data_IF_149614396110
#
_entry.id   IF_149614396110
#
_cell.length_a   1.000
_cell.length_b   1.000
_cell.length_c   1.000
_cell.angle_alpha   90.00
_cell.angle_beta   90.00
_cell.angle_gamma   90.00
#
_symmetry.space_group_name_H-M   'P 1'
#
loop_
_entity.id
_entity.type
_entity.pdbx_description
1 polymer ?
#
# COMPACT_ATOMS: atom_id res chain seq x y z
N UNK A 1 -26.52 -4.18 -22.58
CA UNK A 1 -26.69 -4.03 -20.92
C UNK A 1 -26.28 -2.65 -20.57
N UNK A 2 -27.33 -1.63 -19.16
CA UNK A 2 -27.17 -0.76 -19.28
C UNK A 2 -26.15 -0.61 -18.37
N UNK A 3 -25.59 -1.09 -17.23
CA UNK A 3 -24.91 -1.09 -15.74
C UNK A 3 -23.60 -1.46 -16.08
N UNK A 4 -23.05 -1.77 -17.72
CA UNK A 4 -21.17 -1.88 -17.77
C UNK A 4 -21.34 -0.17 -18.05
N UNK A 5 -21.80 0.70 -18.10
CA UNK A 5 -21.50 2.19 -18.13
C UNK A 5 -21.42 3.07 -17.42
N UNK A 6 -22.08 2.68 -16.29
CA UNK A 6 -22.36 3.12 -14.99
C UNK A 6 -22.55 1.74 -14.20
N UNK A 7 -21.49 1.87 -13.45
CA UNK A 7 -21.44 0.70 -12.16
C UNK A 7 -21.63 1.09 -10.49
N UNK A 8 -21.99 1.98 -10.52
CA UNK A 8 -22.27 2.55 -9.62
C UNK A 8 -24.00 2.74 -9.05
N UNK A 9 -24.61 2.88 -9.91
CA UNK A 9 -26.24 3.30 -9.48
C UNK A 9 -26.74 2.05 -9.36
N UNK A 10 -27.53 2.32 -8.15
CA UNK A 10 -28.03 1.27 -7.29
C UNK A 10 -29.65 0.52 -8.29
N UNK A 11 -30.01 -0.25 -7.70
CA UNK A 11 -31.42 -0.95 -8.10
C UNK A 11 -32.52 -0.15 -8.25
N UNK A 12 -32.32 0.74 -6.97
CA UNK A 12 -33.37 1.66 -7.42
C UNK A 12 -33.31 2.91 -8.21
N UNK A 13 -32.25 3.47 -8.05
CA UNK A 13 -32.08 4.60 -9.18
C UNK A 13 -32.38 3.82 -10.52
N UNK A 14 -31.64 2.72 -11.28
CA UNK A 14 -32.34 1.79 -12.19
C UNK A 14 -33.52 1.89 -12.66
N UNK A 15 -34.19 1.77 -11.58
CA UNK A 15 -35.85 1.12 -11.77
C UNK A 15 -36.61 2.72 -12.29
N UNK A 16 -36.50 3.94 -11.45
CA UNK A 16 -36.64 5.04 -11.79
C UNK A 16 -36.09 5.57 -13.16
N UNK A 17 -35.19 5.17 -13.73
CA UNK A 17 -34.51 5.42 -14.85
C UNK A 17 -35.14 4.65 -15.90
N UNK A 18 -35.87 3.74 -15.65
CA UNK A 18 -36.38 2.76 -16.44
C UNK A 18 -37.90 3.29 -16.34
N UNK A 19 -38.49 3.78 -15.18
CA UNK A 19 -40.02 4.30 -15.21
C UNK A 19 -39.75 5.33 -15.94
N UNK A 20 -38.98 5.89 -15.84
CA UNK A 20 -38.73 7.41 -17.21
C UNK A 20 -38.66 7.45 -18.61
N UNK A 21 -38.34 6.01 -18.84
CA UNK A 21 -37.90 5.48 -20.04
C UNK A 21 -39.35 4.66 -20.37
N UNK A 22 -40.49 4.86 -19.53
CA UNK A 22 -41.72 3.77 -19.98
C UNK A 22 -41.59 2.70 -19.01
N UNK A 23 -40.85 1.86 -18.97
CA UNK A 23 -40.62 0.54 -18.51
C UNK A 23 -40.85 0.72 -16.98
N UNK A 24 -41.98 0.16 -16.62
CA UNK A 24 -41.86 0.07 -15.41
C UNK A 24 -42.19 -1.39 -14.27
N UNK A 25 -40.78 -1.17 -13.56
CA UNK A 25 -39.87 -2.24 -13.13
C UNK A 25 -39.45 -1.85 -11.33
N UNK A 26 -39.82 -2.77 -10.37
CA UNK A 26 -39.23 -2.69 -9.04
C UNK A 26 -37.61 -3.20 -9.08
N UNK A 27 -37.36 -2.13 -8.16
CA UNK A 27 -35.93 -2.53 -7.56
C UNK A 27 -35.44 -3.59 -7.71
N UNK A 28 -36.48 -4.78 -7.07
CA UNK A 28 -36.46 -5.97 -6.78
C UNK A 28 -35.73 -6.92 -8.28
N UNK A 29 -36.93 -6.53 -9.11
CA UNK A 29 -36.58 -7.00 -10.34
C UNK A 29 -35.25 -6.57 -11.53
N UNK A 30 -35.29 -4.96 -11.20
CA UNK A 30 -34.05 -4.84 -11.64
C UNK A 30 -32.96 -5.38 -11.30
N UNK A 31 -32.19 -6.00 -9.63
CA UNK A 31 -31.89 -6.26 -9.05
C UNK A 31 -31.87 -8.01 -9.31
N UNK A 32 -32.91 -8.46 -9.98
CA UNK A 32 -33.14 -9.87 -10.34
C UNK A 32 -32.46 -10.14 -11.56
N UNK A 33 -32.63 -9.26 -12.65
CA UNK A 33 -31.98 -9.06 -14.14
C UNK A 33 -30.80 -8.37 -14.54
N UNK A 34 -30.17 -7.79 -13.11
CA UNK A 34 -28.54 -7.18 -12.90
C UNK A 34 -27.95 -9.36 -12.36
N UNK A 35 -28.29 -10.00 -11.49
CA UNK A 35 -27.63 -10.83 -11.02
C UNK A 35 -28.06 -12.08 -11.94
N UNK A 36 -28.84 -12.57 -13.25
CA UNK A 36 -28.67 -12.52 -13.79
C UNK A 36 -27.43 -12.70 -15.46
N UNK A 37 -27.63 -11.34 -15.34
CA UNK A 37 -26.60 -11.17 -16.10
C UNK A 37 -25.01 -11.21 -15.36
N UNK A 38 -24.88 -11.84 -14.15
CA UNK A 38 -23.74 -12.40 -13.28
C UNK A 38 -22.84 -10.59 -12.65
N UNK A 39 -23.88 -9.81 -12.69
CA UNK A 39 -23.49 -8.30 -12.14
C UNK A 39 -23.93 -8.11 -10.54
N UNK A 40 -22.87 -8.85 -9.86
CA UNK A 40 -22.47 -8.41 -8.13
C UNK A 40 -22.28 -7.60 -7.96
N UNK A 41 -22.93 -7.19 -6.65
CA UNK A 41 -22.83 -5.90 -6.21
C UNK A 41 -21.78 -6.48 -5.22
N UNK A 42 -20.46 -5.39 -5.24
CA UNK A 42 -19.37 -5.78 -4.44
C UNK A 42 -18.91 -4.31 -4.24
N UNK A 43 -17.75 -4.23 -2.45
CA UNK A 43 -17.37 -3.04 -2.18
C UNK A 43 -16.35 -2.06 -3.60
N UNK A 44 -16.58 -0.99 -3.78
CA UNK A 44 -15.47 -0.89 -4.84
C UNK A 44 -13.98 -0.73 -4.47
N UNK A 45 -13.03 -0.73 -4.98
CA UNK A 45 -11.84 -1.42 -4.84
C UNK A 45 -11.11 0.51 -4.30
N UNK A 46 -10.22 0.58 -3.15
CA UNK A 46 -9.73 2.04 -2.73
C UNK A 46 -8.28 1.93 -3.73
N UNK A 47 -8.59 2.84 -4.41
CA UNK A 47 -6.93 2.79 -5.33
C UNK A 47 -6.61 4.35 -5.15
N UNK A 48 -5.12 4.92 -4.71
CA UNK A 48 -4.77 6.14 -5.21
C UNK A 48 -5.38 6.30 -6.18
N UNK A 49 -5.70 7.83 -6.42
CA UNK A 49 -5.85 8.86 -7.51
C UNK A 49 -4.61 9.04 -8.38
N UNK A 50 -4.26 8.62 -9.55
CA UNK A 50 -2.79 8.64 -10.35
C UNK A 50 -2.91 9.86 -11.29
N UNK A 51 -1.71 10.88 -10.92
CA UNK A 51 -1.71 11.78 -12.16
C UNK A 51 -1.17 10.97 -13.67
N UNK A 52 -1.60 11.99 -14.84
CA UNK A 52 -1.14 11.63 -15.77
C UNK A 52 0.48 10.86 -16.39
N UNK A 53 1.08 12.15 -15.15
CA UNK A 53 3.00 11.58 -15.27
C UNK A 53 2.65 10.47 -14.34
N UNK A 54 2.42 10.15 -12.95
CA UNK A 54 2.43 8.89 -12.13
C UNK A 54 2.23 7.51 -13.43
N UNK A 55 1.30 7.67 -13.89
CA UNK A 55 0.85 6.54 -14.91
C UNK A 55 1.61 6.18 -15.74
N UNK A 56 2.43 7.37 -16.61
CA UNK A 56 3.64 7.45 -17.61
C UNK A 56 4.62 6.69 -16.71
N UNK A 57 5.08 7.36 -15.87
CA UNK A 57 6.53 6.99 -14.83
C UNK A 57 6.50 5.46 -14.97
N UNK A 58 4.90 4.85 -14.18
CA UNK A 58 4.96 3.51 -13.81
C UNK A 58 5.33 2.77 -14.77
N UNK A 59 4.33 3.08 -16.19
CA UNK A 59 4.73 2.28 -16.94
C UNK A 59 6.31 2.01 -17.93
N UNK A 60 6.66 3.14 -17.74
CA UNK A 60 8.19 3.15 -18.07
C UNK A 60 8.70 2.21 -17.02
N UNK A 61 8.80 2.59 -15.89
CA UNK A 61 9.11 1.14 -14.74
C UNK A 61 8.88 -0.14 -14.93
N UNK A 62 7.74 -0.80 -15.34
CA UNK A 62 6.97 -1.72 -15.29
C UNK A 62 7.57 -2.40 -17.31
N UNK A 63 8.11 -1.24 -17.80
CA UNK A 63 8.48 -1.73 -19.40
C UNK A 63 10.18 -2.03 -19.50
N UNK A 64 10.76 -1.45 -18.95
CA UNK A 64 12.28 -1.24 -18.22
C UNK A 64 12.19 -2.53 -17.46
N UNK A 65 11.75 -3.10 -16.93
CA UNK A 65 11.75 -4.59 -16.06
C UNK A 65 10.93 -5.47 -16.40
N UNK A 66 10.49 -5.50 -17.08
CA UNK A 66 9.12 -6.25 -17.56
C UNK A 66 9.49 -7.82 -18.27
N UNK A 67 11.00 -7.79 -18.55
CA UNK A 67 11.55 -9.39 -18.86
C UNK A 67 12.36 -9.80 -18.01
N UNK A 68 12.46 -9.57 -16.91
CA UNK A 68 13.48 -9.42 -15.35
C UNK A 68 12.80 -11.08 -15.07
N UNK A 69 13.67 -11.93 -14.85
CA UNK A 69 13.71 -12.82 -14.49
C UNK A 69 13.45 -13.60 -13.15
N UNK A 70 13.19 -14.52 -11.89
CA UNK A 70 13.53 -14.01 -10.79
C UNK A 70 14.92 -14.39 -9.99
N UNK A 71 15.70 -14.84 -10.86
CA UNK A 71 17.00 -14.58 -10.71
C UNK A 71 17.53 -13.25 -10.42
N UNK A 72 16.89 -12.32 -11.19
CA UNK A 72 17.12 -10.72 -11.50
C UNK A 72 16.79 -10.47 -10.31
N UNK A 73 15.27 -10.23 -9.98
CA UNK A 73 14.44 -9.85 -8.54
C UNK A 73 15.54 -10.70 -7.46
N UNK A 74 16.16 -12.08 -7.75
CA UNK A 74 16.92 -12.68 -6.28
C UNK A 74 17.83 -11.40 -6.00
N UNK A 75 18.37 -10.43 -6.68
CA UNK A 75 19.46 -9.93 -6.66
C UNK A 75 19.11 -8.27 -6.07
N UNK A 76 17.58 -7.99 -5.64
CA UNK A 76 17.11 -6.93 -5.29
C UNK A 76 17.25 -7.06 -3.64
N UNK A 77 17.49 -6.14 -3.03
CA UNK A 77 17.73 -5.54 -1.48
C UNK A 77 15.50 -4.30 -1.73
N UNK A 78 15.03 -5.06 -1.07
CA UNK A 78 14.29 -3.73 -0.70
C UNK A 78 14.24 -3.35 0.63
N UNK A 79 13.48 -2.58 0.67
CA UNK A 79 13.23 -1.47 2.04
C UNK A 79 11.64 -0.88 2.02
N UNK A 80 11.37 -0.70 3.34
CA UNK A 80 10.60 0.28 3.54
C UNK A 80 9.94 0.38 4.74
N UNK A 81 9.32 1.52 5.03
CA UNK A 81 8.96 1.95 6.66
C UNK A 81 7.06 1.88 7.04
N UNK A 82 7.39 0.93 8.31
CA UNK A 82 6.23 0.80 8.59
C UNK A 82 5.79 1.42 9.86
N UNK A 83 4.65 1.92 9.70
CA UNK A 83 4.00 2.35 11.05
C UNK A 83 2.93 1.59 11.70
N UNK A 84 3.79 1.48 13.26
CA UNK A 84 2.68 0.18 14.01
C UNK A 84 2.25 0.95 15.44
N UNK A 85 0.87 0.72 15.18
CA UNK A 85 0.31 1.06 16.45
C UNK A 85 0.29 0.69 17.75
N UNK A 86 0.78 1.20 18.65
CA UNK A 86 0.90 0.82 19.85
C UNK A 86 -0.27 0.56 20.94
N UNK A 87 -1.34 1.23 20.46
CA UNK A 87 -2.74 0.93 20.97
C UNK A 87 -4.39 1.01 20.19
N UNK A 88 -5.04 0.32 20.18
CA UNK A 88 -6.37 -0.11 19.38
C UNK A 88 -5.77 -0.80 18.48
N UNK A 89 -7.06 -1.88 18.36
CA UNK A 89 -7.06 -2.83 17.56
C UNK A 89 -7.00 -2.50 16.00
N UNK A 90 -5.75 -3.02 15.27
CA UNK A 90 -5.61 -3.42 14.10
C UNK A 90 -6.99 -3.79 13.11
N UNK A 91 -8.22 -3.64 13.10
CA UNK A 91 -9.52 -4.25 12.15
C UNK A 91 -10.59 -4.18 13.33
N UNK A 92 -11.04 -5.06 12.55
CA UNK A 92 -13.11 -5.08 13.54
C UNK A 92 -13.16 -6.05 14.20
N UNK A 93 -13.36 -5.98 15.59
CA UNK A 93 -13.39 -7.02 16.07
C UNK A 93 -15.01 -7.42 16.69
N UNK A 94 -16.08 -8.31 16.27
CA UNK A 94 -16.93 -8.71 16.29
C UNK A 94 -17.57 -8.52 17.91
N UNK A 95 -18.42 -8.07 18.38
CA UNK A 95 -19.45 -8.40 19.78
C UNK A 95 -20.58 -9.04 19.16
N UNK A 96 -20.84 -9.82 20.23
CA UNK A 96 -22.18 -10.71 20.72
C UNK A 96 -22.98 -9.96 21.25
N UNK A 97 -23.41 -8.63 21.16
CA UNK A 97 -24.43 -8.01 21.89
C UNK A 97 -26.01 -7.70 22.07
N UNK A 98 -27.04 -7.76 22.78
CA UNK A 98 -28.18 -7.32 22.22
C UNK A 98 -28.99 -6.32 21.90
N UNK A 99 -30.14 -6.21 21.21
CA UNK A 99 -30.64 -4.72 21.03
C UNK A 99 -30.56 -3.83 21.73
N UNK A 100 -29.89 -2.30 21.65
CA UNK A 100 -29.89 -1.57 22.89
C UNK A 100 -28.10 -1.61 23.37
N UNK A 101 -27.66 -2.80 23.53
CA UNK A 101 -26.64 -2.97 24.56
C UNK A 101 -25.33 -2.25 23.78
N UNK A 102 -25.41 -1.13 22.71
CA UNK A 102 -24.20 -0.57 21.68
C UNK A 102 -23.09 0.06 22.13
N UNK A 103 -23.73 0.54 23.83
CA UNK A 103 -22.75 0.84 24.58
C UNK A 103 -22.83 0.75 26.04
N UNK A 104 -22.77 -0.16 26.11
CA UNK A 104 -22.68 -0.99 27.23
C UNK A 104 -21.10 -1.49 27.21
N UNK A 105 -20.37 -1.10 28.22
CA UNK A 105 -19.09 -1.02 29.04
C UNK A 105 -18.12 -2.44 27.91
N UNK A 106 -18.91 -3.76 27.97
CA UNK A 106 -18.16 -4.37 27.73
C UNK A 106 -18.64 -4.84 26.23
N UNK A 107 -19.39 -3.93 25.44
CA UNK A 107 -19.73 -4.19 24.05
C UNK A 107 -19.30 -2.69 23.19
N UNK A 108 -18.53 -2.08 24.03
CA UNK A 108 -17.09 -1.08 23.18
C UNK A 108 -16.09 -1.47 22.80
N UNK A 109 -15.12 -0.74 21.87
CA UNK A 109 -13.73 -0.86 21.89
C UNK A 109 -13.57 0.46 22.38
N UNK A 110 -12.73 0.55 23.03
CA UNK A 110 -11.73 1.93 23.59
C UNK A 110 -11.38 2.54 22.72
N UNK A 111 -11.04 3.77 22.12
CA UNK A 111 -10.52 4.59 21.05
C UNK A 111 -9.79 5.57 21.26
N UNK A 112 -8.98 5.89 20.92
CA UNK A 112 -7.97 7.20 21.21
C UNK A 112 -7.97 8.22 20.11
N UNK A 113 -8.23 9.77 20.03
CA UNK A 113 -8.17 10.34 18.62
C UNK A 113 -6.53 10.43 17.97
N UNK A 114 -5.85 10.06 19.19
CA UNK A 114 -4.18 10.31 18.06
C UNK A 114 -3.44 9.02 18.54
N UNK A 115 -3.94 7.71 18.25
CA UNK A 115 -2.88 6.47 18.93
C UNK A 115 -1.52 6.90 18.92
N UNK A 116 -0.64 6.43 20.11
CA UNK A 116 0.84 6.03 19.89
C UNK A 116 0.81 5.28 18.31
N UNK A 117 1.70 5.60 17.43
CA UNK A 117 2.64 4.57 16.39
C UNK A 117 4.23 4.82 17.00
N UNK A 118 4.65 3.76 16.59
CA UNK A 118 6.49 3.72 15.76
C UNK A 118 6.40 2.91 14.80
N UNK A 119 7.65 3.82 14.06
CA UNK A 119 7.62 3.18 13.03
C UNK A 119 9.05 2.61 12.61
N UNK A 120 8.97 1.23 12.01
CA UNK A 120 9.98 0.40 11.76
C UNK A 120 10.46 0.10 10.64
N UNK A 121 11.80 0.33 10.30
CA UNK A 121 12.05 0.31 9.03
C UNK A 121 12.65 -0.90 8.86
N UNK A 122 12.73 -1.37 7.84
CA UNK A 122 13.13 -3.09 7.41
C UNK A 122 13.52 -3.19 5.70
N UNK A 123 14.64 -3.97 5.92
CA UNK A 123 15.06 -5.06 4.65
C UNK A 123 14.70 -6.21 4.08
N UNK A 124 14.92 -6.60 2.96
CA UNK A 124 13.96 -7.87 2.25
C UNK A 124 15.33 -8.17 1.10
N UNK A 125 15.27 -9.58 0.85
CA UNK A 125 15.28 -9.70 -0.04
C UNK A 125 14.47 -11.08 -0.25
N UNK A 126 14.68 -11.68 -1.93
CA UNK A 126 14.43 -12.97 -2.41
C UNK A 126 15.36 -14.02 -1.21
N UNK A 127 16.43 -13.61 -0.77
CA UNK A 127 17.24 -14.81 -0.02
C UNK A 127 16.56 -14.55 1.97
N UNK A 128 16.50 -13.85 2.51
CA UNK A 128 15.91 -13.47 3.52
C UNK A 128 15.46 -12.25 3.92
N UNK A 129 14.79 -12.21 5.01
CA UNK A 129 14.90 -10.81 5.80
C UNK A 129 15.95 -10.18 6.42
N UNK A 130 15.69 -9.00 6.55
CA UNK A 130 17.02 -7.88 6.94
C UNK A 130 16.89 -7.49 8.41
N UNK A 131 17.87 -6.67 8.62
CA UNK A 131 17.47 -5.67 10.27
C UNK A 131 15.86 -5.46 10.14
N UNK A 132 15.32 -5.21 11.04
CA UNK A 132 14.42 -4.57 11.74
C UNK A 132 14.91 -3.68 12.30
N UNK A 133 14.60 -2.41 12.38
CA UNK A 133 15.09 -0.82 13.50
C UNK A 133 13.57 -0.38 13.87
N UNK A 134 13.51 -0.13 14.85
CA UNK A 134 12.41 0.55 15.76
C UNK A 134 13.18 1.95 15.41
N UNK A 135 12.45 3.21 14.96
CA UNK A 135 12.96 4.68 14.57
C UNK A 135 12.65 5.19 15.84
N UNK A 136 13.76 5.70 16.39
CA UNK A 136 13.15 6.97 17.75
C UNK A 136 12.07 7.69 17.31
N UNK A 137 11.24 7.91 17.97
CA UNK A 137 10.41 9.41 18.46
C UNK A 137 10.88 10.20 18.47
N UNK A 138 10.06 11.34 17.82
CA UNK A 138 10.66 12.87 17.43
C UNK A 138 11.51 13.19 17.06
N UNK A 139 12.59 12.21 16.38
CA UNK A 139 13.61 12.70 15.50
C UNK A 139 13.20 12.86 14.06
N UNK A 140 14.13 13.89 13.59
CA UNK A 140 13.80 14.11 11.83
C UNK A 140 14.07 12.92 10.79
N UNK A 141 13.06 12.23 10.12
CA UNK A 141 12.93 11.18 9.81
C UNK A 141 14.13 11.22 8.70
N UNK A 142 14.92 12.26 7.94
CA UNK A 142 16.00 11.93 7.46
C UNK A 142 17.43 12.06 7.90
N UNK A 143 17.09 11.94 9.51
CA UNK A 143 18.42 11.85 10.50
C UNK A 143 18.49 10.37 10.58
N UNK A 144 17.22 9.81 11.14
CA UNK A 144 17.47 8.52 11.53
C UNK A 144 17.57 7.38 10.29
N UNK A 145 17.11 7.93 9.09
CA UNK A 145 17.19 7.02 7.87
C UNK A 145 18.76 6.93 7.34
N UNK A 146 19.56 8.06 7.47
CA UNK A 146 20.97 8.08 7.21
C UNK A 146 21.26 7.68 8.21
N UNK A 147 21.54 7.60 9.44
CA UNK A 147 22.12 6.66 10.49
C UNK A 147 21.75 5.13 10.15
N UNK A 148 20.71 4.69 9.98
CA UNK A 148 20.14 3.09 9.75
C UNK A 148 20.37 2.89 8.56
N UNK A 149 20.63 4.13 7.19
CA UNK A 149 21.11 3.05 6.26
C UNK A 149 22.39 2.82 6.18
N UNK A 150 23.25 3.64 7.03
CA UNK A 150 24.82 3.65 7.20
C UNK A 150 25.02 2.70 7.84
N UNK A 151 24.40 2.24 8.80
CA UNK A 151 24.83 1.34 10.22
C UNK A 151 24.41 0.18 9.82
N UNK A 152 23.23 -0.25 9.06
CA UNK A 152 22.07 -1.19 8.73
C UNK A 152 22.31 -1.97 7.45
N UNK A 153 21.93 -1.37 6.41
CA UNK A 153 22.05 -1.67 5.25
C UNK A 153 23.18 -2.35 4.87
N UNK A 154 24.32 -1.60 4.52
CA UNK A 154 25.59 -2.06 4.12
C UNK A 154 26.04 -3.71 5.05
N UNK A 155 26.02 -3.90 6.30
CA UNK A 155 26.01 -5.43 7.10
C UNK A 155 24.76 -6.36 6.46
N UNK A 156 23.67 -5.87 6.15
CA UNK A 156 22.60 -6.54 5.56
C UNK A 156 23.28 -7.11 3.98
N UNK A 157 23.33 -5.99 3.10
CA UNK A 157 24.01 -6.62 2.09
C UNK A 157 25.10 -7.38 2.30
N UNK A 158 26.63 -7.32 2.79
CA UNK A 158 27.51 -7.94 3.06
C UNK A 158 27.17 -9.67 3.46
N UNK A 159 26.28 -9.55 4.38
CA UNK A 159 25.21 -11.22 5.21
C UNK A 159 24.51 -11.55 3.81
N UNK A 160 24.10 -10.94 3.23
CA UNK A 160 22.74 -11.86 1.78
C UNK A 160 23.78 -11.81 0.53
N UNK A 161 24.77 -10.88 0.55
CA UNK A 161 24.87 -10.87 -1.24
C UNK A 161 26.78 -11.32 -1.22
N UNK A 162 27.06 -11.10 0.16
CA UNK A 162 28.52 -10.84 0.11
C UNK A 162 29.45 -9.89 -1.36
N UNK A 163 29.83 -10.26 -1.91
CA UNK A 163 30.58 -9.65 -2.84
C UNK A 163 29.73 -9.98 -4.46
N UNK A 164 28.73 -10.20 -4.50
CA UNK A 164 28.10 -10.27 -5.57
C UNK A 164 27.45 -8.90 -5.64
N UNK A 165 26.96 -8.33 -6.78
CA UNK A 165 26.55 -7.05 -7.16
C UNK A 165 24.91 -6.86 -6.95
N UNK A 166 24.44 -6.12 -6.07
CA UNK A 166 22.94 -6.08 -5.55
C UNK A 166 22.14 -5.11 -5.99
N UNK A 167 20.80 -4.71 -6.10
CA UNK A 167 20.37 -3.55 -6.15
C UNK A 167 19.46 -3.11 -4.70
N UNK A 168 19.70 -2.05 -4.69
CA UNK A 168 18.93 -1.46 -3.44
C UNK A 168 17.64 -0.72 -4.04
N UNK A 169 16.95 -0.91 -3.76
CA UNK A 169 15.46 -0.67 -3.64
C UNK A 169 14.41 0.08 -2.44
N UNK A 170 14.72 1.60 -2.69
CA UNK A 170 13.80 2.50 -1.40
C UNK A 170 13.17 3.25 -2.33
N UNK A 171 11.59 3.71 -1.78
CA UNK A 171 11.10 4.27 -1.90
C UNK A 171 11.32 5.89 -2.49
N UNK A 172 10.29 6.88 -3.06
CA UNK A 172 10.89 8.33 -3.67
C UNK A 172 10.55 9.74 -2.44
N UNK A 173 10.10 9.01 -1.28
CA UNK A 173 10.32 9.82 0.22
C UNK A 173 10.97 11.15 0.04
N UNK A 174 11.13 12.47 0.86
CA UNK A 174 11.28 13.30 0.68
C UNK A 174 12.71 12.89 1.34
N UNK A 175 12.53 12.35 2.53
CA UNK A 175 13.82 11.80 3.59
C UNK A 175 15.01 11.32 2.29
N UNK A 176 14.46 10.37 1.76
CA UNK A 176 15.43 9.53 0.57
C UNK A 176 15.86 10.55 -0.38
N UNK A 177 15.36 11.81 -0.71
CA UNK A 177 16.07 12.52 -2.08
C UNK A 177 17.16 13.65 -0.97
N UNK A 178 17.35 13.55 0.38
CA UNK A 178 18.15 14.44 0.81
C UNK A 178 19.02 14.43 0.39
N UNK A 179 20.27 15.74 -0.31
CA UNK A 179 21.78 15.53 -0.62
C UNK A 179 22.72 14.43 0.21
N UNK A 180 22.55 14.48 1.57
CA UNK A 180 23.57 13.68 2.37
C UNK A 180 23.04 12.42 1.92
N UNK A 181 21.87 12.25 1.57
CA UNK A 181 21.49 10.48 1.12
C UNK A 181 21.98 10.40 0.06
N UNK A 182 21.59 10.71 -1.13
CA UNK A 182 21.90 10.55 -2.27
C UNK A 182 23.28 10.52 -2.51
N UNK A 183 24.34 11.27 -1.73
CA UNK A 183 25.79 11.56 -1.93
C UNK A 183 26.78 9.72 -1.66
N UNK A 184 25.66 9.92 -0.28
CA UNK A 184 26.43 8.43 0.78
C UNK A 184 25.75 7.32 -0.30
N UNK A 185 24.44 7.51 -1.01
CA UNK A 185 24.01 6.34 -1.80
C UNK A 185 25.45 6.37 -2.66
N UNK A 186 25.58 7.09 -3.76
CA UNK A 186 26.58 6.98 -5.08
C UNK A 186 28.31 7.03 -4.62
N UNK A 187 28.51 6.59 -2.99
CA UNK A 187 29.84 6.32 -2.77
C UNK A 187 29.66 4.98 -2.63
N UNK A 188 28.97 4.68 -2.48
CA UNK A 188 28.94 2.97 -2.22
C UNK A 188 28.83 2.46 -3.39
N UNK A 189 29.22 0.76 -3.46
CA UNK A 189 29.33 -0.33 -4.23
C UNK A 189 28.34 -1.31 -4.79
N UNK A 190 27.00 -0.51 -4.33
CA UNK A 190 25.44 -1.06 -5.09
C UNK A 190 25.17 -0.04 -5.84
N UNK A 191 23.77 -0.69 -6.42
CA UNK A 191 23.21 0.23 -7.95
C UNK A 191 22.10 0.32 -6.94
N UNK A 192 21.51 1.47 -7.32
CA UNK A 192 19.94 1.44 -7.18
C UNK A 192 18.92 1.22 -8.03
N UNK A 193 18.17 0.64 -7.65
CA UNK A 193 17.31 -0.03 -8.73
C UNK A 193 16.45 1.50 -8.75
N UNK A 194 16.41 1.34 -10.35
CA UNK A 194 16.25 2.95 -11.00
C UNK A 194 14.68 3.50 -10.46
N UNK A 195 14.76 4.68 -10.85
CA UNK A 195 13.89 5.59 -10.23
C UNK A 195 12.27 5.50 -9.76
N UNK A 196 12.26 4.98 -8.49
CA UNK A 196 10.95 4.22 -7.80
C UNK A 196 9.42 5.20 -8.29
N UNK A 197 8.50 4.75 -9.19
CA UNK A 197 7.75 5.51 -9.64
C UNK A 197 6.68 6.02 -8.29
N UNK A 198 6.67 7.50 -7.96
CA UNK A 198 5.65 7.93 -7.09
C UNK A 198 4.25 6.82 -7.33
N UNK A 199 3.63 7.07 -5.90
CA UNK A 199 2.39 6.09 -5.49
C UNK A 199 2.42 4.83 -5.65
N UNK A 200 3.28 3.76 -6.08
CA UNK A 200 3.39 2.68 -6.28
C UNK A 200 4.26 2.38 -4.94
N UNK A 201 3.36 1.87 -4.21
CA UNK A 201 3.54 0.83 -2.46
C UNK A 201 3.42 -0.56 -3.51
#
# INVERSE_FOLDING_TARGET
VVQLRDRGTTSTELAQEWQQAGVSASARTVRRILLQDGLVSRRAAKKPLLSRKNIRDRLIYCKRYRDWTAKDWGKVIFSDESPFRLFGASGKKLFRRRQGERYHQSCVMPTVKHPETIHVLGYFSAKRVGSLTILPKNTAMNKEWYHHIREQLLPTIQEQFGDEQCLFQHDGAHCHKAKVITKWLGEQHFDILGPWPGYSP
#
